data_IF_091944187339
#
_entry.id   IF_091944187339
#
_cell.length_a   1.000
_cell.length_b   1.000
_cell.length_c   1.000
_cell.angle_alpha   90.00
_cell.angle_beta   90.00
_cell.angle_gamma   90.00
#
_symmetry.space_group_name_H-M   'P 1'
#
loop_
_entity.id
_entity.type
_entity.pdbx_description
1 polymer ?
#
# COMPACT_ATOMS: atom_id res chain seq x y z
N UNK A 1 -44.42 -14.78 -12.85
CA UNK A 1 -43.44 -13.79 -11.66
C UNK A 1 -41.83 -14.19 -11.39
N UNK A 2 -41.73 -15.46 -11.25
CA UNK A 2 -40.56 -16.40 -10.84
C UNK A 2 -39.24 -15.75 -11.58
N UNK A 3 -39.46 -15.97 -13.05
CA UNK A 3 -38.87 -16.13 -14.33
C UNK A 3 -38.31 -14.72 -14.31
N UNK A 4 -39.18 -13.40 -14.09
CA UNK A 4 -38.83 -12.29 -13.71
C UNK A 4 -38.05 -12.05 -12.52
N UNK A 5 -38.14 -12.36 -11.75
CA UNK A 5 -37.79 -12.35 -10.12
C UNK A 5 -36.04 -12.82 -10.65
N UNK A 6 -35.88 -14.09 -11.02
CA UNK A 6 -34.62 -15.02 -11.43
C UNK A 6 -33.93 -14.32 -12.38
N UNK A 7 -33.97 -13.60 -13.92
CA UNK A 7 -34.14 -12.75 -14.20
C UNK A 7 -32.93 -11.52 -13.95
N UNK A 8 -33.87 -11.08 -13.47
CA UNK A 8 -33.37 -9.56 -12.65
C UNK A 8 -32.26 -10.00 -11.41
N UNK A 9 -32.17 -10.87 -10.68
CA UNK A 9 -31.21 -11.46 -10.00
C UNK A 9 -29.82 -12.28 -10.69
N UNK A 10 -30.40 -12.21 -11.91
CA UNK A 10 -29.48 -12.80 -13.08
C UNK A 10 -28.28 -11.41 -13.44
N UNK A 11 -28.31 -10.33 -12.95
CA UNK A 11 -27.84 -9.32 -13.62
C UNK A 11 -26.38 -9.18 -12.75
N UNK A 12 -25.02 -10.29 -13.21
CA UNK A 12 -24.18 -10.66 -12.23
C UNK A 12 -23.25 -10.31 -12.55
N UNK A 13 -23.26 -8.75 -12.36
CA UNK A 13 -21.90 -7.66 -12.53
C UNK A 13 -20.48 -8.49 -11.69
N UNK A 14 -20.69 -8.92 -10.80
CA UNK A 14 -20.07 -9.34 -9.84
C UNK A 14 -19.88 -11.22 -9.79
N UNK A 15 -20.86 -11.87 -10.59
CA UNK A 15 -20.28 -13.10 -10.65
C UNK A 15 -18.89 -13.90 -11.28
N UNK A 16 -18.24 -13.08 -11.85
CA UNK A 16 -16.75 -12.86 -12.78
C UNK A 16 -15.36 -12.72 -11.67
N UNK A 17 -16.23 -11.70 -10.42
CA UNK A 17 -15.29 -11.97 -9.14
C UNK A 17 -15.42 -13.02 -8.63
N UNK A 18 -16.57 -13.61 -8.01
CA UNK A 18 -17.15 -14.48 -6.94
C UNK A 18 -16.55 -16.04 -7.34
N UNK A 19 -16.61 -15.99 -8.92
CA UNK A 19 -16.49 -17.41 -9.37
C UNK A 19 -14.33 -17.61 -9.25
N UNK A 20 -14.55 -16.33 -9.17
CA UNK A 20 -12.64 -16.89 -9.54
C UNK A 20 -12.31 -16.64 -7.57
N UNK A 21 -13.16 -16.32 -7.03
CA UNK A 21 -12.48 -16.21 -5.80
C UNK A 21 -12.88 -17.59 -4.83
N UNK A 22 -13.81 -18.02 -5.87
CA UNK A 22 -13.99 -19.85 -4.90
C UNK A 22 -13.34 -20.66 -5.63
N UNK A 23 -12.97 -20.11 -7.18
CA UNK A 23 -11.59 -20.93 -7.62
C UNK A 23 -10.17 -21.24 -6.93
N UNK A 24 -9.86 -19.74 -6.29
CA UNK A 24 -8.71 -19.69 -5.63
C UNK A 24 -8.96 -20.58 -4.61
N UNK A 25 -9.62 -20.14 -3.78
CA UNK A 25 -10.43 -20.93 -2.46
C UNK A 25 -9.82 -22.16 -2.62
N UNK A 26 -10.33 -23.31 -3.77
CA UNK A 26 -10.55 -24.34 -3.76
C UNK A 26 -8.94 -24.93 -4.27
N UNK A 27 -7.99 -23.81 -5.00
CA UNK A 27 -7.01 -24.26 -5.23
C UNK A 27 -6.28 -23.86 -3.81
N UNK A 28 -6.04 -22.85 -3.03
CA UNK A 28 -5.74 -22.59 -1.89
C UNK A 28 -5.41 -24.15 -0.69
N UNK A 29 -6.29 -24.98 -0.63
CA UNK A 29 -7.08 -26.37 -0.45
C UNK A 29 -6.08 -28.00 -0.79
N UNK A 30 -5.26 -27.14 -1.67
CA UNK A 30 -4.76 -28.08 -2.41
C UNK A 30 -3.38 -27.97 -2.01
N UNK A 31 -3.29 -26.67 -1.72
CA UNK A 31 -1.56 -26.28 -1.32
C UNK A 31 -1.09 -26.90 -0.01
N UNK A 32 -2.20 -26.94 0.65
CA UNK A 32 -1.58 -27.37 2.40
C UNK A 32 -1.07 -28.64 2.17
N UNK A 33 -0.08 -28.84 2.87
CA UNK A 33 0.76 -30.46 2.79
C UNK A 33 0.06 -31.42 3.45
N UNK A 34 -1.09 -31.57 3.45
CA UNK A 34 -1.17 -32.91 3.85
C UNK A 34 -2.49 -33.85 3.04
N UNK A 35 -2.51 -33.80 1.67
CA UNK A 35 -3.53 -34.70 1.24
C UNK A 35 -2.27 -34.67 0.19
N UNK A 36 -1.50 -35.28 -0.20
CA UNK A 36 -0.97 -35.57 -1.83
C UNK A 36 -1.51 -36.66 -2.42
N UNK A 37 -2.91 -37.09 -2.08
CA UNK A 37 -3.44 -38.72 -2.25
C UNK A 37 -4.45 -38.36 -2.68
N UNK A 38 -5.49 -38.68 -3.58
CA UNK A 38 -6.71 -38.40 -3.94
C UNK A 38 -7.58 -39.84 -3.05
N UNK A 39 -8.75 -39.67 -2.71
CA UNK A 39 -9.29 -40.70 -1.99
C UNK A 39 -9.43 -41.63 -3.23
N UNK A 40 -8.61 -43.11 -2.77
CA UNK A 40 -8.88 -44.04 -1.60
C UNK A 40 -7.12 -44.14 -1.28
N UNK A 41 -6.60 -43.29 -1.36
CA UNK A 41 -5.08 -43.71 -1.19
C UNK A 41 -4.79 -42.37 -0.08
N UNK A 42 -5.75 -42.02 1.12
CA UNK A 42 -5.64 -40.98 2.25
C UNK A 42 -5.55 -41.81 3.04
N UNK A 43 -5.75 -43.16 2.90
CA UNK A 43 -4.92 -43.93 3.86
C UNK A 43 -4.01 -44.65 4.67
N UNK A 44 -3.22 -44.49 3.58
CA UNK A 44 -1.53 -44.75 4.05
C UNK A 44 -0.94 -43.54 4.48
N UNK A 45 -0.55 -43.25 5.73
CA UNK A 45 0.41 -42.10 6.08
C UNK A 45 1.61 -42.00 5.23
N UNK A 46 1.73 -41.56 5.06
CA UNK A 46 3.27 -41.15 4.47
C UNK A 46 4.52 -41.35 4.95
N UNK A 47 5.67 -42.66 4.84
CA UNK A 47 6.24 -42.86 5.81
C UNK A 47 7.26 -41.95 6.84
N UNK A 48 7.15 -40.78 6.29
CA UNK A 48 7.36 -39.34 6.70
C UNK A 48 6.97 -38.77 7.76
N UNK A 49 5.33 -39.12 7.84
CA UNK A 49 4.43 -38.65 8.67
C UNK A 49 3.99 -39.72 9.76
N UNK A 50 5.00 -40.99 10.22
CA UNK A 50 5.30 -41.96 11.28
C UNK A 50 6.17 -41.57 11.77
N UNK A 51 7.50 -41.31 10.94
CA UNK A 51 8.04 -40.47 11.94
C UNK A 51 9.07 -39.11 12.42
N UNK A 52 7.97 -38.04 12.00
CA UNK A 52 7.40 -37.37 12.80
C UNK A 52 6.72 -37.47 14.15
N UNK A 53 5.67 -38.24 14.30
CA UNK A 53 4.56 -38.81 15.23
C UNK A 53 5.13 -39.81 16.00
N UNK A 54 6.17 -40.32 15.75
CA UNK A 54 7.15 -41.04 16.75
C UNK A 54 8.21 -40.28 17.25
N UNK A 55 8.62 -39.34 17.20
CA UNK A 55 9.34 -38.26 17.83
C UNK A 55 8.80 -37.36 18.30
N UNK A 56 7.30 -37.27 17.91
CA UNK A 56 6.44 -36.52 18.92
C UNK A 56 5.58 -37.26 19.84
N UNK A 57 5.63 -38.40 19.90
CA UNK A 57 5.26 -39.24 21.03
C UNK A 57 6.18 -39.30 21.96
N UNK A 58 7.42 -39.81 21.32
CA UNK A 58 8.75 -40.11 21.99
C UNK A 58 9.29 -38.56 23.12
N UNK A 59 9.11 -37.35 22.34
CA UNK A 59 9.23 -36.20 23.14
C UNK A 59 8.23 -36.03 24.04
N UNK A 60 6.96 -36.43 23.43
CA UNK A 60 5.82 -36.34 24.67
C UNK A 60 6.10 -37.46 26.47
N UNK A 61 6.14 -38.65 25.77
CA UNK A 61 7.07 -39.73 26.94
C UNK A 61 7.87 -39.18 27.48
N UNK A 62 9.04 -38.39 27.06
CA UNK A 62 10.23 -37.51 28.06
C UNK A 62 9.55 -36.71 28.53
N UNK A 63 9.18 -35.81 28.50
CA UNK A 63 8.43 -35.23 29.17
C UNK A 63 7.56 -35.46 30.61
N UNK A 64 6.39 -36.47 29.68
CA UNK A 64 5.88 -37.04 30.65
C UNK A 64 6.75 -37.70 32.15
N UNK A 65 7.80 -38.40 31.68
CA UNK A 65 8.90 -39.31 32.79
C UNK A 65 9.35 -38.20 33.77
N UNK A 66 10.30 -37.23 32.58
CA UNK A 66 10.91 -36.08 33.36
C UNK A 66 10.09 -35.43 34.56
N UNK A 67 8.52 -35.30 34.19
CA UNK A 67 7.87 -35.13 35.61
C UNK A 67 8.43 -35.93 37.07
N UNK A 68 8.62 -37.14 36.99
CA UNK A 68 8.68 -37.76 37.86
C UNK A 68 10.50 -37.89 38.39
N UNK A 69 11.08 -37.57 37.85
CA UNK A 69 12.76 -37.91 38.31
C UNK A 69 13.29 -36.32 37.95
N UNK A 70 13.92 -36.45 39.87
CA UNK A 70 14.76 -35.38 40.10
C UNK A 70 16.07 -35.57 39.40
N UNK A 71 16.48 -34.15 39.15
CA UNK A 71 17.80 -33.79 38.39
C UNK A 71 18.62 -34.87 38.81
N UNK A 72 19.27 -35.16 37.33
CA UNK A 72 20.47 -35.81 37.64
C UNK A 72 21.38 -35.09 35.65
N UNK A 73 22.31 -34.74 35.80
CA UNK A 73 23.00 -34.48 34.90
C UNK A 73 23.64 -35.63 34.30
N UNK A 74 23.82 -35.57 32.68
CA UNK A 74 25.15 -36.34 31.86
C UNK A 74 24.84 -35.75 30.69
N UNK A 75 25.94 -34.47 30.21
CA UNK A 75 26.90 -33.96 28.97
C UNK A 75 27.31 -35.51 28.24
N UNK A 76 26.50 -35.23 26.86
CA UNK A 76 27.33 -35.82 25.70
C UNK A 76 26.69 -35.25 25.06
N UNK A 77 27.98 -34.64 24.23
CA UNK A 77 28.15 -33.77 23.30
C UNK A 77 27.93 -34.55 21.43
N UNK A 78 26.92 -34.18 21.03
CA UNK A 78 27.21 -34.14 19.96
C UNK A 78 27.00 -33.48 18.45
N UNK A 79 27.58 -32.59 18.36
CA UNK A 79 27.42 -31.97 17.15
C UNK A 79 26.85 -30.29 16.68
N UNK A 80 27.27 -29.35 16.55
CA UNK A 80 26.95 -28.28 16.12
C UNK A 80 27.36 -28.27 14.36
N UNK A 81 26.24 -28.26 14.07
CA UNK A 81 25.81 -27.81 12.23
C UNK A 81 25.30 -26.61 12.37
N UNK A 82 26.11 -25.60 11.46
CA UNK A 82 25.49 -24.48 11.43
C UNK A 82 24.59 -24.90 10.38
N UNK A 83 23.38 -24.30 10.52
CA UNK A 83 22.79 -23.78 8.78
C UNK A 83 21.30 -22.65 9.63
N UNK A 84 21.94 -21.38 9.28
CA UNK A 84 20.95 -20.14 9.50
C UNK A 84 20.02 -20.42 8.13
N UNK A 85 18.62 -21.34 7.91
CA UNK A 85 17.97 -21.47 7.11
C UNK A 85 16.67 -21.25 7.75
N UNK A 86 16.47 -20.11 7.44
CA UNK A 86 15.00 -19.36 6.95
C UNK A 86 14.24 -20.18 7.68
N UNK A 87 13.34 -20.19 8.66
CA UNK A 87 11.67 -20.57 9.31
C UNK A 87 11.34 -19.50 9.64
N UNK A 88 10.73 -18.31 9.36
CA UNK A 88 9.92 -17.13 9.41
C UNK A 88 8.60 -17.41 8.43
N UNK A 89 8.27 -18.85 8.56
CA UNK A 89 6.84 -18.73 8.06
C UNK A 89 6.17 -18.54 8.96
N UNK A 90 5.60 -17.56 8.85
CA UNK A 90 3.50 -17.34 9.46
C UNK A 90 3.41 -18.04 10.81
N UNK A 91 3.59 -16.71 12.41
CA UNK A 91 3.04 -16.93 13.23
C UNK A 91 2.38 -15.52 13.57
N UNK A 92 0.87 -15.79 12.91
CA UNK A 92 -0.09 -14.94 12.43
C UNK A 92 -1.19 -15.29 13.57
N UNK A 93 -1.05 -15.68 14.72
CA UNK A 93 -2.16 -15.34 16.06
C UNK A 93 -1.03 -14.79 17.50
N UNK A 94 -1.90 -13.79 17.93
CA UNK A 94 -1.11 -13.54 19.06
C UNK A 94 -1.66 -14.54 20.17
N UNK A 95 -1.01 -14.96 21.26
CA UNK A 95 -1.67 -15.44 22.32
C UNK A 95 -2.13 -14.80 23.05
N UNK A 96 -3.29 -14.72 24.04
CA UNK A 96 -3.49 -13.67 24.96
C UNK A 96 -2.52 -14.11 26.16
N UNK A 97 -1.84 -12.90 26.19
CA UNK A 97 -1.67 -12.88 27.51
C UNK A 97 0.51 -12.52 27.64
N UNK A 98 1.05 -12.14 26.15
CA UNK A 98 2.51 -11.88 26.01
C UNK A 98 2.67 -10.27 26.31
N UNK A 99 3.23 -9.98 27.16
CA UNK A 99 3.68 -8.54 27.77
C UNK A 99 3.88 -7.94 26.48
N UNK A 100 3.78 -6.77 25.41
CA UNK A 100 4.19 -5.96 24.95
C UNK A 100 6.06 -5.78 25.20
N UNK A 101 6.66 -6.53 24.61
CA UNK A 101 7.72 -5.98 24.40
C UNK A 101 8.06 -5.04 23.20
N UNK A 102 8.54 -4.04 23.36
CA UNK A 102 8.77 -2.91 21.98
C UNK A 102 9.24 -3.53 20.74
N UNK A 103 8.93 -4.17 20.11
CA UNK A 103 10.28 -4.97 18.78
C UNK A 103 10.36 -3.11 18.43
N UNK A 104 12.32 -3.37 18.53
CA UNK A 104 13.14 -2.70 18.44
C UNK A 104 13.11 -2.02 16.93
N UNK A 105 13.18 -0.51 16.85
CA UNK A 105 12.88 -0.24 15.71
C UNK A 105 13.82 -0.99 14.29
N UNK A 106 12.95 -1.65 13.45
CA UNK A 106 14.34 -2.37 12.32
C UNK A 106 14.56 -1.17 11.53
N UNK A 107 15.71 -0.92 11.66
CA UNK A 107 16.62 -0.18 10.94
C UNK A 107 16.96 0.49 9.52
N UNK A 108 16.39 -1.01 8.78
CA UNK A 108 16.22 -0.68 7.40
C UNK A 108 14.96 -1.07 7.13
N UNK A 109 14.21 -0.74 6.01
CA UNK A 109 13.04 -1.13 5.75
C UNK A 109 13.06 -2.37 4.87
N UNK A 110 12.14 -3.49 5.14
CA UNK A 110 12.54 -5.36 4.61
C UNK A 110 12.05 -4.56 3.19
N UNK A 111 12.38 -5.63 2.23
CA UNK A 111 12.27 -6.08 0.42
C UNK A 111 10.43 -5.51 0.83
N UNK A 112 9.26 -5.87 1.62
CA UNK A 112 8.07 -6.02 1.81
C UNK A 112 7.69 -4.49 1.97
N UNK A 113 8.33 -3.92 2.76
CA UNK A 113 8.26 -2.22 3.61
C UNK A 113 8.40 -1.33 1.94
N UNK A 114 9.96 -1.61 1.23
CA UNK A 114 9.72 -1.07 0.07
C UNK A 114 8.83 -1.49 -1.06
N UNK A 115 8.07 -2.43 -1.11
CA UNK A 115 7.32 -2.71 -2.24
C UNK A 115 6.01 -2.30 -1.90
N UNK A 116 5.55 -2.66 -0.92
CA UNK A 116 4.69 -1.72 -0.38
C UNK A 116 4.58 -0.29 -0.65
N UNK A 117 5.58 0.59 -0.15
CA UNK A 117 5.40 1.84 -0.55
C UNK A 117 5.84 2.33 -2.13
N UNK A 118 6.50 1.24 -2.99
CA UNK A 118 6.02 1.56 -4.54
C UNK A 118 4.68 1.52 -4.73
N UNK A 119 4.00 0.51 -4.42
CA UNK A 119 2.78 0.14 -4.74
C UNK A 119 1.32 1.42 -3.94
N UNK A 120 1.68 1.51 -2.75
CA UNK A 120 1.11 2.63 -2.49
C UNK A 120 1.31 4.46 -3.22
N UNK A 121 2.59 4.48 -3.55
CA UNK A 121 2.68 5.31 -5.03
C UNK A 121 2.08 5.80 -6.02
N UNK A 122 1.95 4.14 -6.56
CA UNK A 122 1.50 3.80 -7.83
C UNK A 122 -0.09 4.11 -7.65
N UNK A 123 -0.38 3.66 -6.68
CA UNK A 123 -2.37 3.56 -6.38
C UNK A 123 -2.64 5.46 -6.11
N UNK A 124 -2.05 6.03 -5.52
CA UNK A 124 -2.29 7.42 -5.02
C UNK A 124 -1.73 8.12 -6.31
N UNK A 125 -0.66 7.87 -7.01
CA UNK A 125 -1.02 8.81 -8.11
C UNK A 125 -1.97 8.27 -9.64
N UNK A 126 -2.36 6.95 -9.28
CA UNK A 126 -3.11 6.57 -10.45
C UNK A 126 -4.72 7.26 -9.75
N UNK A 127 -4.48 7.36 -8.66
CA UNK A 127 -5.80 8.11 -8.38
C UNK A 127 -6.33 9.62 -7.99
N UNK A 128 -5.07 10.41 -7.99
CA UNK A 128 -4.96 11.42 -7.94
C UNK A 128 -5.35 11.70 -10.34
N UNK A 129 -4.81 10.64 -10.56
CA UNK A 129 -4.95 10.93 -12.38
C UNK A 129 -6.34 11.01 -12.96
N UNK A 130 -6.88 9.56 -12.16
CA UNK A 130 -8.16 9.12 -12.66
C UNK A 130 -9.34 10.52 -12.08
N UNK A 131 -8.86 11.68 -11.34
CA UNK A 131 -9.50 12.72 -10.32
C UNK A 131 -9.71 13.51 -11.73
N UNK A 132 -8.33 13.68 -11.99
CA UNK A 132 -7.94 14.77 -13.03
C UNK A 132 -8.46 14.32 -14.52
N UNK A 133 -8.95 13.42 -14.87
CA UNK A 133 -9.07 13.04 -15.94
C UNK A 133 -10.84 12.84 -15.76
N UNK A 134 -11.46 12.71 -14.89
CA UNK A 134 -13.11 13.32 -14.81
C UNK A 134 -13.38 14.34 -15.53
N UNK A 135 -14.45 14.44 -16.34
CA UNK A 135 -14.44 15.54 -17.23
C UNK A 135 -14.28 17.02 -17.07
N UNK A 136 -13.78 17.62 -17.61
CA UNK A 136 -13.72 19.52 -17.30
C UNK A 136 -14.37 20.26 -16.91
N UNK A 137 -13.93 20.06 -14.93
CA UNK A 137 -14.99 20.91 -14.42
C UNK A 137 -15.74 22.15 -14.83
N UNK A 138 -16.44 22.80 -14.72
CA UNK A 138 -17.14 23.85 -14.74
C UNK A 138 -16.30 25.09 -14.08
N UNK A 139 -16.43 24.72 -12.65
CA UNK A 139 -15.05 25.46 -11.84
C UNK A 139 -14.14 25.79 -12.10
N UNK A 140 -13.30 24.89 -12.93
CA UNK A 140 -12.15 25.02 -13.12
C UNK A 140 -12.27 26.12 -14.60
N UNK A 141 -13.17 26.13 -15.32
CA UNK A 141 -13.34 26.82 -16.47
C UNK A 141 -13.49 28.48 -15.48
N UNK A 142 -14.42 28.57 -15.27
CA UNK A 142 -14.52 29.72 -14.23
C UNK A 142 -13.07 30.35 -13.47
N UNK A 143 -12.44 29.25 -12.87
CA UNK A 143 -11.03 29.58 -12.31
C UNK A 143 -10.23 30.86 -13.57
N UNK A 144 -10.19 30.10 -14.34
CA UNK A 144 -8.73 30.68 -15.57
C UNK A 144 -9.51 31.21 -16.15
N UNK A 145 -10.75 32.12 -15.63
CA UNK A 145 -11.83 33.19 -16.67
C UNK A 145 -11.65 34.35 -15.69
N UNK A 146 -11.68 33.74 -14.16
CA UNK A 146 -11.44 34.85 -13.53
C UNK A 146 -10.17 35.21 -13.34
N UNK A 147 -8.46 34.18 -13.79
CA UNK A 147 -7.29 34.55 -13.55
C UNK A 147 -7.03 35.40 -14.81
N UNK A 148 -7.67 35.08 -15.92
CA UNK A 148 -7.69 35.95 -17.01
C UNK A 148 -8.23 37.10 -17.13
N UNK A 149 -9.15 37.94 -16.83
CA UNK A 149 -9.56 38.71 -15.95
C UNK A 149 -8.97 39.42 -14.95
N UNK A 150 -8.43 39.32 -13.90
CA UNK A 150 -7.36 39.68 -13.03
C UNK A 150 -6.21 40.34 -13.58
N UNK A 151 -5.68 39.13 -14.53
CA UNK A 151 -4.54 39.69 -15.30
C UNK A 151 -5.16 41.02 -16.52
N UNK A 152 -5.51 41.21 -16.99
CA UNK A 152 -6.42 41.80 -17.98
C UNK A 152 -6.45 43.38 -17.22
N UNK A 153 -6.96 43.59 -16.03
CA UNK A 153 -6.99 44.28 -15.31
C UNK A 153 -5.97 45.00 -14.93
N UNK A 154 -4.91 44.20 -14.22
CA UNK A 154 -3.79 44.13 -13.92
C UNK A 154 -2.54 44.87 -14.89
N UNK A 155 -2.68 44.26 -16.02
CA UNK A 155 -2.20 44.98 -17.40
C UNK A 155 -2.18 46.52 -17.42
N UNK A 156 -3.83 46.27 -17.65
CA UNK A 156 -4.45 47.60 -17.82
C UNK A 156 -4.04 48.75 -16.87
N UNK A 157 -4.07 48.52 -15.91
CA UNK A 157 -3.55 49.68 -14.51
C UNK A 157 -2.04 49.52 -14.59
N UNK A 158 -1.16 48.91 -14.81
CA UNK A 158 0.31 49.02 -15.01
C UNK A 158 0.05 50.01 -16.37
N UNK A 159 -0.46 49.49 -17.41
CA UNK A 159 -0.35 50.69 -19.08
C UNK A 159 -0.58 51.91 -18.61
N UNK A 160 -1.56 52.07 -17.38
CA UNK A 160 -2.47 53.45 -17.61
C UNK A 160 -1.61 54.94 -16.74
N UNK A 161 -0.84 53.80 -15.69
CA UNK A 161 0.08 54.47 -14.56
C UNK A 161 1.58 54.56 -15.86
N UNK A 162 1.61 53.53 -16.57
CA UNK A 162 2.83 54.21 -17.22
C UNK A 162 2.72 55.39 -18.16
N UNK A 163 1.50 55.11 -18.43
CA UNK A 163 0.97 56.40 -19.57
C UNK A 163 1.08 57.74 -18.92
N UNK A 164 0.50 57.72 -17.61
CA UNK A 164 0.23 58.64 -16.91
C UNK A 164 1.99 59.55 -16.65
N UNK A 165 2.89 58.67 -16.01
CA UNK A 165 4.45 58.65 -16.09
C UNK A 165 4.95 59.44 -17.12
N UNK A 166 4.63 58.84 -18.47
CA UNK A 166 4.83 59.42 -19.80
C UNK A 166 4.78 60.99 -19.62
N UNK A 167 3.18 61.58 -19.44
CA UNK A 167 2.92 61.94 -19.73
C UNK A 167 3.11 63.51 -19.18
N UNK A 168 3.63 62.69 -17.46
CA UNK A 168 4.17 63.92 -16.56
C UNK A 168 5.72 64.49 -17.43
N UNK A 169 6.60 63.80 -18.13
CA UNK A 169 7.52 63.69 -18.04
C UNK A 169 7.53 64.60 -19.43
N UNK A 170 6.53 64.07 -20.24
CA UNK A 170 6.41 65.24 -21.09
C UNK A 170 5.91 66.88 -21.08
N UNK A 171 5.61 67.21 -19.80
CA UNK A 171 5.04 68.28 -19.42
C UNK A 171 5.98 69.21 -18.54
N UNK A 172 7.40 67.99 -18.01
CA UNK A 172 7.99 69.02 -17.19
C UNK A 172 9.25 69.22 -18.26
N UNK A 173 9.58 68.85 -19.62
CA UNK A 173 10.59 68.42 -20.62
C UNK A 173 9.84 70.27 -21.16
N UNK A 174 8.84 69.78 -21.42
CA UNK A 174 7.55 71.33 -22.10
C UNK A 174 7.67 72.74 -21.74
N UNK A 175 7.75 72.44 -19.55
CA UNK A 175 8.37 73.64 -18.71
C UNK A 175 9.26 74.17 -18.60
N UNK A 176 10.76 72.80 -18.87
CA UNK A 176 11.87 73.12 -19.01
C UNK A 176 12.04 74.02 -20.25
N UNK A 177 11.60 74.09 -21.47
CA UNK A 177 12.05 74.16 -22.36
C UNK A 177 11.24 75.33 -22.59
N UNK A 178 10.17 75.83 -22.47
CA UNK A 178 9.53 77.30 -21.82
C UNK A 178 10.22 78.32 -20.82
N UNK A 179 11.04 77.69 -19.98
CA UNK A 179 11.47 78.18 -19.09
C UNK A 179 13.03 78.53 -19.62
N UNK A 180 13.66 77.89 -20.34
CA UNK A 180 14.84 78.38 -20.95
C UNK A 180 15.09 79.39 -22.29
N UNK A 181 13.45 79.55 -22.78
CA UNK A 181 13.33 80.44 -24.20
C UNK A 181 13.09 81.80 -23.59
N UNK A 182 12.46 81.50 -22.62
CA UNK A 182 12.35 83.21 -21.47
C UNK A 182 13.53 83.78 -20.58
N UNK A 183 14.77 82.87 -21.04
CA UNK A 183 15.51 83.39 -19.89
C UNK A 183 16.82 84.10 -20.74
N UNK A 184 16.48 84.05 -22.22
CA UNK A 184 17.45 85.08 -23.25
C UNK A 184 17.59 86.38 -23.50
#
# INVERSE_FOLDING_TARGET
>A
MLIAVLARTGDGEDADVEWKFARAKLWLSYFDEGRTLPAPFNLVPSPKSFYYLVLRIKSCLIRLCKANGHRHNNELEMGMLNSQAKDERFRSYPRPGEEFIPRKSRKHPTRYQKIMKRLIKRYVLKAQVDRESDEVNEGELKEIKQDISSLRYELLEEKSQAAGELALLIQQLGDKFGKNTMRH
#
